data_IF_496861154065
#
_entry.id   IF_496861154065
#
_cell.length_a   1.000
_cell.length_b   1.000
_cell.length_c   1.000
_cell.angle_alpha   90.00
_cell.angle_beta   90.00
_cell.angle_gamma   90.00
#
_symmetry.space_group_name_H-M   'P 1'
#
loop_
_entity.id
_entity.type
_entity.pdbx_description
1 polymer ?
#
# COMPACT_ATOMS: atom_id res chain seq x y z
N UNK A 1 53.42 21.19 -8.02
CA UNK A 1 52.81 22.54 -7.84
C UNK A 1 51.33 22.23 -8.29
N UNK A 2 50.59 21.82 -8.07
CA UNK A 2 48.93 22.83 -8.54
C UNK A 2 47.85 21.87 -8.15
N UNK A 3 46.86 22.34 -6.70
CA UNK A 3 46.19 21.71 -6.49
C UNK A 3 44.97 21.72 -7.36
N UNK A 4 44.26 20.24 -7.34
CA UNK A 4 42.78 20.53 -8.25
C UNK A 4 42.26 20.35 -6.94
N UNK A 5 41.09 20.83 -6.03
CA UNK A 5 40.10 21.15 -5.88
C UNK A 5 38.98 20.24 -6.09
N UNK A 6 38.67 19.63 -5.82
CA UNK A 6 37.31 18.44 -6.00
C UNK A 6 36.35 19.54 -5.63
N UNK A 7 35.38 19.92 -6.52
CA UNK A 7 34.27 20.59 -6.07
C UNK A 7 33.45 19.21 -5.01
N UNK A 8 32.89 19.68 -4.00
CA UNK A 8 32.00 18.83 -3.71
C UNK A 8 30.22 19.27 -3.71
N UNK A 9 30.01 18.73 -5.00
CA UNK A 9 28.49 18.83 -5.31
C UNK A 9 27.79 18.70 -3.91
N UNK A 10 27.03 19.29 -3.34
CA UNK A 10 26.20 19.49 -2.33
C UNK A 10 24.71 19.89 -3.36
N UNK A 11 24.42 18.04 -2.81
CA UNK A 11 22.96 17.75 -3.22
C UNK A 11 22.26 18.83 -1.90
N UNK A 12 21.25 19.93 -2.47
CA UNK A 12 20.75 20.59 -1.01
C UNK A 12 19.65 19.53 -0.81
N UNK A 13 19.57 19.39 0.19
CA UNK A 13 18.82 18.44 1.07
C UNK A 13 17.29 18.13 0.77
N UNK A 14 16.76 17.65 -0.38
CA UNK A 14 15.43 17.75 -0.84
C UNK A 14 14.96 16.54 -0.20
N UNK A 15 14.34 16.55 0.98
CA UNK A 15 13.58 15.75 1.79
C UNK A 15 12.71 14.87 1.24
N UNK A 16 12.97 13.35 1.29
CA UNK A 16 12.52 12.03 1.07
C UNK A 16 10.99 12.52 0.14
N UNK A 17 10.03 12.10 -0.60
CA UNK A 17 9.06 12.51 -1.29
C UNK A 17 8.12 11.52 -0.25
N UNK A 18 6.88 12.26 0.21
CA UNK A 18 5.27 11.84 0.79
C UNK A 18 4.57 10.89 0.28
N UNK A 19 4.09 9.85 0.52
CA UNK A 19 3.38 8.99 -0.12
C UNK A 19 2.44 9.12 0.61
N UNK A 20 0.78 9.00 -0.65
CA UNK A 20 -0.43 8.79 -0.11
C UNK A 20 -1.27 7.23 -0.86
N UNK A 21 -1.28 6.12 0.11
CA UNK A 21 -1.97 4.83 -0.88
C UNK A 21 -3.60 4.88 -0.04
N UNK A 22 -4.61 4.72 -1.01
CA UNK A 22 -5.84 4.75 -0.94
C UNK A 22 -6.46 3.34 -1.09
N UNK A 23 -6.64 2.85 0.25
CA UNK A 23 -7.04 1.73 0.39
C UNK A 23 -6.40 0.66 0.60
N UNK A 24 -6.30 -0.46 1.61
CA UNK A 24 -5.71 -1.51 2.17
C UNK A 24 -6.15 -3.14 1.40
N UNK A 25 -7.09 -2.77 0.25
CA UNK A 25 -6.75 -4.14 -0.45
C UNK A 25 -5.71 -4.72 -0.87
N UNK A 26 -5.70 -5.97 -1.82
CA UNK A 26 -4.30 -6.18 -2.12
C UNK A 26 -3.39 -5.38 -3.20
N UNK A 27 -4.44 -4.19 -3.91
CA UNK A 27 -3.18 -3.04 -4.40
C UNK A 27 -2.80 -2.23 -3.51
N UNK A 28 -3.47 -1.81 -2.53
CA UNK A 28 -3.18 -1.06 -1.52
C UNK A 28 -1.83 -1.34 -0.83
N UNK A 29 -1.49 -2.78 -0.28
CA UNK A 29 -0.95 -3.74 -0.02
C UNK A 29 0.44 -4.03 -0.69
N UNK A 30 0.24 -4.14 -2.12
CA UNK A 30 0.97 -3.93 -2.84
C UNK A 30 1.79 -2.84 -3.08
N UNK A 31 1.49 -1.69 -2.97
CA UNK A 31 2.03 -0.36 -3.14
C UNK A 31 2.80 0.05 -2.01
N UNK A 32 2.28 -0.26 -0.76
CA UNK A 32 3.37 -0.35 0.69
C UNK A 32 4.35 -0.95 0.93
N UNK A 33 4.58 -2.80 0.42
CA UNK A 33 5.05 -3.31 0.09
C UNK A 33 6.34 -2.54 -1.23
N UNK A 34 6.09 -2.35 -1.95
CA UNK A 34 6.91 -2.16 -3.26
C UNK A 34 7.42 -0.61 -3.03
N UNK A 35 6.64 0.63 -1.99
CA UNK A 35 7.32 1.53 -1.60
C UNK A 35 8.47 1.38 -0.33
N UNK A 36 8.19 0.36 0.01
CA UNK A 36 9.44 -0.05 1.55
C UNK A 36 10.59 -1.02 0.93
N UNK A 37 10.41 -1.52 -0.08
CA UNK A 37 11.26 -2.07 -0.61
C UNK A 37 12.24 -1.29 -1.32
N UNK A 38 11.63 0.10 -2.17
CA UNK A 38 12.60 0.88 -2.75
C UNK A 38 12.68 2.10 -1.98
N UNK A 39 13.00 1.73 -0.31
CA UNK A 39 13.39 2.58 0.29
C UNK A 39 12.56 3.58 1.18
N UNK A 40 11.25 4.16 0.22
CA UNK A 40 10.91 5.08 1.16
C UNK A 40 9.95 5.02 2.52
N UNK A 41 10.12 5.57 3.54
CA UNK A 41 9.51 5.71 4.63
C UNK A 41 8.55 6.53 5.36
N UNK A 42 8.31 7.71 4.36
CA UNK A 42 7.36 8.73 4.46
C UNK A 42 6.00 8.41 3.59
N UNK A 43 5.78 7.18 3.70
CA UNK A 43 4.18 6.40 3.27
C UNK A 43 2.94 6.32 4.59
N UNK A 44 1.36 6.40 4.08
CA UNK A 44 0.60 6.41 4.88
C UNK A 44 -0.50 5.79 3.99
N UNK A 45 -1.04 4.37 4.04
CA UNK A 45 -2.68 3.99 3.87
C UNK A 45 -3.19 4.13 4.69
N UNK A 46 -4.49 4.75 3.83
CA UNK A 46 -5.52 4.96 4.39
C UNK A 46 -6.93 3.82 4.22
N UNK A 47 -7.45 3.04 5.13
CA UNK A 47 -8.09 2.74 4.51
C UNK A 47 -9.52 2.61 5.55
N UNK A 48 -10.95 2.50 4.63
CA UNK A 48 -11.81 2.93 5.44
C UNK A 48 -12.74 2.23 6.52
N UNK A 49 -12.25 0.50 6.38
CA UNK A 49 -12.58 -0.48 7.22
C UNK A 49 -11.45 -0.48 8.08
N UNK A 50 -11.90 -0.94 9.02
CA UNK A 50 -11.17 -1.83 10.43
C UNK A 50 -10.10 -2.72 10.30
N UNK A 51 -9.76 -3.19 9.24
CA UNK A 51 -8.66 -4.09 8.64
C UNK A 51 -8.52 -4.07 7.53
N UNK A 52 -7.67 -4.69 6.78
CA UNK A 52 -7.08 -4.94 4.93
C UNK A 52 -8.43 -5.72 4.46
N UNK A 53 -7.45 -5.71 3.68
CA UNK A 53 -8.43 -6.98 2.78
C UNK A 53 -9.51 -6.73 1.26
N UNK A 54 -9.85 -5.41 1.41
CA UNK A 54 -10.93 -4.75 0.44
C UNK A 54 -11.96 -5.66 -0.03
N UNK A 55 -12.04 -6.30 -1.41
CA UNK A 55 -12.74 -7.15 -2.04
C UNK A 55 -13.16 -8.51 -1.25
N UNK A 56 -12.12 -9.36 -0.78
CA UNK A 56 -12.28 -10.64 -0.24
C UNK A 56 -12.32 -10.22 1.64
N UNK A 57 -12.70 -8.94 1.87
CA UNK A 57 -13.12 -8.85 3.33
C UNK A 57 -14.61 -8.48 3.22
N UNK A 58 -14.70 -7.54 1.91
CA UNK A 58 -16.11 -7.43 1.75
C UNK A 58 -16.99 -8.14 1.57
N UNK A 59 -16.69 -9.15 0.63
CA UNK A 59 -17.87 -10.13 0.07
C UNK A 59 -17.63 -11.18 0.73
N UNK A 60 -18.98 -11.53 1.34
CA UNK A 60 -18.82 -12.47 2.46
C UNK A 60 -20.17 -13.73 1.81
N UNK A 61 -20.27 -13.81 0.50
CA UNK A 61 -21.93 -14.46 -0.25
C UNK A 61 -21.12 -15.80 0.08
N UNK A 62 -22.06 -16.74 0.31
CA UNK A 62 -21.61 -17.93 0.22
C UNK A 62 -20.98 -18.88 -1.64
N UNK A 63 -20.16 -19.46 -1.38
CA UNK A 63 -19.06 -19.95 -2.65
C UNK A 63 -18.97 -18.80 -3.31
N UNK A 64 -18.20 -17.51 -2.64
CA UNK A 64 -17.29 -16.59 -3.27
C UNK A 64 -15.67 -17.15 -2.93
N UNK A 65 -15.09 -17.22 -4.58
CA UNK A 65 -13.92 -17.95 -4.61
C UNK A 65 -13.43 -16.90 -5.93
N UNK A 66 -12.17 -17.37 -5.91
CA UNK A 66 -11.45 -16.43 -7.30
C UNK A 66 -11.77 -17.84 -8.44
N UNK A 67 -11.86 -16.47 -9.89
CA UNK A 67 -12.41 -17.13 -11.20
C UNK A 67 -10.74 -17.28 -11.61
N UNK A 68 -9.68 -17.01 -10.85
CA UNK A 68 -8.06 -17.55 -11.67
C UNK A 68 -7.54 -18.15 -10.63
N UNK A 69 -7.04 -19.23 -11.50
CA UNK A 69 -6.60 -20.19 -10.61
C UNK A 69 -5.19 -19.65 -9.60
N UNK A 70 -5.01 -20.03 -8.41
CA UNK A 70 -5.07 -19.65 -7.20
C UNK A 70 -2.95 -19.65 -7.09
N UNK A 71 -2.39 -20.35 -7.45
CA UNK A 71 -0.89 -20.02 -7.92
C UNK A 71 -0.55 -18.76 -8.78
N UNK A 72 -1.36 -18.21 -9.51
CA UNK A 72 -1.79 -17.21 -10.43
C UNK A 72 -1.84 -15.85 -10.01
N UNK A 73 -2.99 -16.01 -8.78
CA UNK A 73 -3.93 -15.11 -8.17
C UNK A 73 -3.17 -14.76 -6.35
N UNK A 74 -1.69 -14.49 -6.69
CA UNK A 74 -0.62 -14.12 -5.92
C UNK A 74 0.07 -12.87 -6.26
N UNK A 75 0.88 -12.75 -5.03
CA UNK A 75 2.02 -11.88 -5.87
C UNK A 75 3.30 -13.02 -5.83
N UNK A 76 3.86 -12.17 -6.68
CA UNK A 76 4.93 -13.22 -7.43
C UNK A 76 6.36 -13.19 -6.66
N UNK A 77 6.45 -12.73 -5.74
CA UNK A 77 7.67 -12.47 -4.73
C UNK A 77 7.12 -12.90 -3.01
N UNK A 78 5.68 -13.59 -2.98
CA UNK A 78 5.22 -14.33 -2.07
C UNK A 78 4.46 -15.41 -2.36
N UNK A 79 5.34 -16.60 -3.09
CA UNK A 79 4.49 -17.23 -3.69
C UNK A 79 3.92 -18.16 -2.13
N UNK A 80 2.60 -19.02 -2.40
CA UNK A 80 2.00 -19.76 -1.61
C UNK A 80 1.74 -20.99 -1.77
N UNK A 81 3.19 -22.13 -1.86
CA UNK A 81 2.61 -23.21 -2.27
C UNK A 81 1.76 -24.70 -1.53
N UNK A 82 0.86 -23.80 -0.74
CA UNK A 82 -0.20 -24.73 -0.29
C UNK A 82 -1.98 -24.41 -0.08
N UNK A 83 -1.93 -23.50 -1.23
CA UNK A 83 -3.51 -23.55 -1.73
C UNK A 83 -3.92 -24.65 -1.89
N UNK A 84 -5.25 -24.78 -1.10
CA UNK A 84 -6.16 -25.93 -0.90
C UNK A 84 -7.09 -26.31 -2.16
N UNK A 85 -7.44 -25.15 -2.65
CA UNK A 85 -8.30 -25.30 -3.65
C UNK A 85 -7.55 -24.39 -5.41
N UNK A 86 -7.91 -25.61 -6.34
CA UNK A 86 -7.10 -24.72 -7.64
C UNK A 86 -7.81 -23.59 -7.79
N UNK A 87 -8.83 -22.95 -7.43
CA UNK A 87 -9.91 -21.62 -7.48
C UNK A 87 -10.20 -21.40 -5.46
N UNK A 88 -9.45 -20.54 -4.94
CA UNK A 88 -9.22 -20.71 -3.65
C UNK A 88 -10.38 -20.04 -3.51
N UNK A 89 -11.21 -19.88 -2.03
CA UNK A 89 -12.36 -19.48 -1.20
C UNK A 89 -11.80 -18.27 -1.05
N UNK A 90 -12.55 -17.44 -0.71
CA UNK A 90 -12.33 -15.82 -0.32
C UNK A 90 -11.64 -15.88 0.86
N UNK A 91 -11.91 -16.54 1.94
CA UNK A 91 -11.13 -16.55 3.11
C UNK A 91 -9.93 -16.77 2.87
N UNK A 92 -9.58 -17.66 2.12
CA UNK A 92 -8.41 -18.18 2.28
C UNK A 92 -7.49 -17.18 1.35
N UNK A 93 -8.04 -16.90 0.77
CA UNK A 93 -7.45 -15.74 -0.35
C UNK A 93 -7.03 -14.54 0.71
N UNK A 94 -7.87 -14.22 1.60
CA UNK A 94 -7.96 -12.94 2.74
C UNK A 94 -6.54 -13.68 3.56
N UNK A 95 -6.86 -14.74 3.66
CA UNK A 95 -5.41 -14.75 5.10
C UNK A 95 -4.15 -14.96 3.91
N UNK A 96 -4.40 -14.93 2.75
CA UNK A 96 -3.21 -15.26 2.18
C UNK A 96 -2.49 -13.49 2.48
N UNK A 97 -3.32 -12.44 1.74
CA UNK A 97 -2.82 -11.16 2.16
C UNK A 97 -2.79 -10.74 3.13
N UNK A 98 -3.31 -10.98 4.49
CA UNK A 98 -3.02 -10.70 5.66
C UNK A 98 -1.73 -11.26 5.80
N UNK A 99 -1.65 -12.42 5.57
CA UNK A 99 0.04 -13.26 6.14
C UNK A 99 0.78 -12.32 5.60
N UNK A 100 0.96 -11.94 4.27
CA UNK A 100 1.50 -10.73 3.26
C UNK A 100 1.76 -9.57 3.62
N UNK A 101 0.85 -9.14 4.09
CA UNK A 101 1.02 -8.03 5.28
C UNK A 101 1.85 -7.78 6.25
N UNK A 102 1.64 -8.91 7.02
CA UNK A 102 2.05 -8.96 8.25
C UNK A 102 3.38 -9.60 8.48
N UNK A 103 4.06 -10.27 6.83
CA UNK A 103 5.37 -10.44 7.07
C UNK A 103 6.30 -9.42 6.74
N UNK A 104 5.33 -8.48 5.84
CA UNK A 104 6.23 -6.87 5.60
C UNK A 104 6.03 -5.83 6.28
N UNK A 105 5.62 -6.09 7.69
CA UNK A 105 5.33 -4.92 8.49
C UNK A 105 4.68 -3.94 7.99
N UNK A 106 2.96 -3.93 7.29
CA UNK A 106 2.69 -3.46 7.00
C UNK A 106 1.66 -2.30 7.19
N UNK A 107 1.01 -3.26 8.55
CA UNK A 107 0.22 -2.50 9.66
C UNK A 107 0.36 -1.43 10.00
N UNK A 108 1.93 -1.04 10.53
CA UNK A 108 2.32 0.01 11.09
C UNK A 108 2.46 1.16 9.76
N UNK A 109 1.84 1.01 8.72
CA UNK A 109 1.85 2.09 7.82
C UNK A 109 0.59 2.40 7.62
N UNK A 110 -0.61 1.61 7.78
CA UNK A 110 -1.97 1.78 8.07
C UNK A 110 -2.76 2.49 9.09
N UNK A 111 -3.56 3.41 8.30
CA UNK A 111 -4.73 3.98 9.12
C UNK A 111 -5.93 3.65 8.69
N UNK A 112 -6.31 2.80 9.54
CA UNK A 112 -7.95 1.97 9.44
C UNK A 112 -9.07 3.09 9.71
N UNK A 113 -10.16 2.62 9.64
CA UNK A 113 -11.43 3.36 10.16
C UNK A 113 -11.39 4.66 9.40
N UNK A 114 -10.43 4.83 8.43
CA UNK A 114 -10.17 6.38 7.98
C UNK A 114 -10.38 6.33 6.48
N UNK A 115 -11.29 6.97 6.53
CA UNK A 115 -11.92 7.34 4.95
C UNK A 115 -11.30 8.73 4.32
N UNK A 116 -10.77 8.66 3.28
CA UNK A 116 -10.82 9.47 2.61
C UNK A 116 -11.64 10.02 1.89
N UNK A 117 -12.33 11.44 2.60
CA UNK A 117 -13.21 11.94 1.57
C UNK A 117 -13.00 13.13 0.50
N UNK A 118 -11.99 13.61 0.10
CA UNK A 118 -11.60 14.86 -0.91
C UNK A 118 -10.16 14.69 -1.06
N UNK A 119 -9.70 14.66 -2.49
CA UNK A 119 -8.59 14.73 -2.45
C UNK A 119 -8.07 15.35 -4.12
N UNK A 120 -7.11 16.91 -3.99
CA UNK A 120 -6.79 17.69 -4.59
C UNK A 120 -5.67 17.95 -4.88
N UNK A 121 -4.57 17.98 -5.97
CA UNK A 121 -3.82 18.17 -6.77
C UNK A 121 -3.65 19.47 -6.69
N UNK A 122 -3.00 20.91 -5.98
CA UNK A 122 -3.00 21.89 -6.20
C UNK A 122 -1.49 22.63 -5.63
N UNK A 123 -0.67 23.48 -6.20
CA UNK A 123 0.53 24.39 -5.72
C UNK A 123 1.83 23.10 -5.50
N UNK A 124 1.31 22.15 -6.52
CA UNK A 124 2.80 21.35 -6.50
C UNK A 124 2.50 20.04 -6.05
N UNK A 125 1.31 19.89 -4.76
CA UNK A 125 0.76 18.54 -4.27
C UNK A 125 -0.14 17.95 -3.50
N UNK A 126 -0.40 16.69 -3.57
CA UNK A 126 -1.67 16.64 -3.05
C UNK A 126 -2.30 17.50 -1.74
N UNK A 127 -3.52 17.37 -1.37
CA UNK A 127 -3.92 17.94 -0.04
C UNK A 127 -5.55 16.84 0.05
N UNK A 128 -5.38 16.42 0.63
CA UNK A 128 -6.14 15.35 1.13
C UNK A 128 -6.89 15.23 2.67
N UNK A 129 -8.20 15.20 2.40
CA UNK A 129 -9.14 15.20 3.68
C UNK A 129 -9.83 13.82 3.94
N UNK A 130 -10.00 13.30 5.12
CA UNK A 130 -10.37 12.67 5.53
C UNK A 130 -11.84 12.96 5.87
N UNK A 131 -12.61 11.50 6.02
CA UNK A 131 -13.90 11.86 6.34
C UNK A 131 -14.60 12.20 7.75
N UNK A 132 -13.25 12.39 8.50
CA UNK A 132 -13.10 12.86 10.09
C UNK A 132 -12.90 14.49 10.03
N UNK A 133 -12.43 15.03 8.99
CA UNK A 133 -12.06 16.30 9.02
C UNK A 133 -10.52 16.44 9.02
N UNK A 134 -9.71 15.59 9.18
CA UNK A 134 -8.15 15.41 9.46
C UNK A 134 -7.84 15.88 7.85
N UNK A 135 -6.51 16.40 7.56
CA UNK A 135 -6.00 16.91 6.93
C UNK A 135 -4.44 16.54 6.55
N UNK A 136 -4.47 16.04 5.27
CA UNK A 136 -3.09 15.44 4.77
C UNK A 136 -2.34 16.04 3.51
N UNK A 137 -1.10 16.20 3.88
CA UNK A 137 -0.49 16.24 2.37
C UNK A 137 0.66 15.57 1.31
N UNK A 138 0.63 15.55 0.54
CA UNK A 138 1.29 14.04 -0.50
C UNK A 138 2.44 14.90 -1.36
N UNK A 139 3.22 14.40 -2.24
CA UNK A 139 3.81 14.69 -3.30
C UNK A 139 3.27 13.64 -4.18
N UNK A 140 2.60 12.27 -3.88
CA UNK A 140 1.91 11.51 -4.18
C UNK A 140 1.16 11.08 -3.83
N UNK A 141 0.01 10.47 -4.85
CA UNK A 141 -0.62 9.62 -4.54
C UNK A 141 -1.13 8.20 -5.13
N UNK A 142 -1.58 7.00 -4.34
CA UNK A 142 -1.52 5.56 -5.45
C UNK A 142 -3.08 5.50 -5.30
N UNK A 143 -4.14 5.34 -5.99
CA UNK A 143 -5.09 5.02 -5.70
C UNK A 143 -6.23 3.84 -6.58
#
# INVERSE_FOLDING_TARGET
MRNGQDGMNGHSGESAPRFVVVGAGMAGVLSAIKLKEAGYTDFTVYEKAERLGGTWRENTYPGIACDVPSHFYRYTFAPNPEWTHVFSPGDEILAYFDGVARSYDIDKHVRYGTEIARMEFRDGRWHIETAGGEQDEADFVIA
#
